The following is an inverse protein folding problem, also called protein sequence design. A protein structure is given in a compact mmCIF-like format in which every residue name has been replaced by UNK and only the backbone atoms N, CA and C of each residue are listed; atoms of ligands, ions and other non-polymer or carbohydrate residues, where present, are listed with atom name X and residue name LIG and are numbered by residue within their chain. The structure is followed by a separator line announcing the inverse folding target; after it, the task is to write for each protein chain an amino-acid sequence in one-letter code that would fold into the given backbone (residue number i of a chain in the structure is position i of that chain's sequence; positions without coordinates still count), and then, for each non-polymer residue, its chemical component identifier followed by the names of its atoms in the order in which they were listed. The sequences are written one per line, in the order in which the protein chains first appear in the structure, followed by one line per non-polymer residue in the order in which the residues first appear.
data_IF_570442347023
#
_entry.id   IF_570442347023
#
_cell.length_a   1.000
_cell.length_b   1.000
_cell.length_c   1.000
_cell.angle_alpha   90.00
_cell.angle_beta   90.00
_cell.angle_gamma   90.00
#
_symmetry.space_group_name_H-M   'P 1'
#
loop_
_entity.id
_entity.type
_entity.pdbx_description
1 polymer ?
#
# COMPACT_ATOMS: atom_id res chain seq x y z
N UNK A 1 16.57 -17.17 9.54
CA UNK A 1 15.91 -16.82 8.49
C UNK A 1 15.62 -15.47 7.77
N UNK A 2 15.83 -15.32 5.83
CA UNK A 2 15.21 -13.76 5.25
C UNK A 2 14.00 -13.64 5.73
N UNK A 3 13.89 -12.69 4.91
CA UNK A 3 12.28 -12.06 5.11
C UNK A 3 11.38 -13.35 4.03
N UNK A 4 11.85 -13.00 2.83
CA UNK A 4 11.34 -14.36 1.54
C UNK A 4 10.83 -15.79 2.27
N UNK A 5 11.99 -16.10 2.41
CA UNK A 5 12.80 -17.54 3.27
C UNK A 5 10.87 -17.80 4.32
N UNK A 6 11.22 -16.54 5.36
CA UNK A 6 9.74 -16.22 6.26
C UNK A 6 8.67 -16.45 5.92
N UNK A 7 8.25 -15.03 4.30
CA UNK A 7 7.03 -15.68 4.13
C UNK A 7 6.09 -16.87 3.82
N UNK A 8 7.58 -17.43 2.91
CA UNK A 8 6.98 -18.87 2.75
C UNK A 8 6.84 -19.98 3.72
N UNK A 9 8.06 -19.91 4.70
CA UNK A 9 8.47 -21.29 5.65
C UNK A 9 7.24 -20.88 7.06
N UNK A 10 6.86 -19.96 7.02
CA UNK A 10 5.85 -19.89 8.27
C UNK A 10 4.95 -21.25 8.85
N UNK A 11 5.53 -21.72 10.06
CA UNK A 11 4.62 -22.90 10.10
C UNK A 11 3.01 -22.60 10.56
N UNK A 12 2.07 -23.20 10.16
CA UNK A 12 1.19 -23.21 11.38
C UNK A 12 1.06 -24.55 12.23
N UNK A 13 0.63 -23.89 13.52
CA UNK A 13 0.85 -24.97 14.65
C UNK A 13 -0.33 -25.79 14.60
N UNK A 14 -1.18 -25.98 13.47
CA UNK A 14 -1.88 -27.33 13.32
C UNK A 14 -2.13 -27.71 11.99
N UNK A 15 -1.71 -28.47 11.26
CA UNK A 15 -1.92 -29.25 10.45
C UNK A 15 -2.86 -29.76 10.82
N UNK A 16 -4.16 -29.99 9.15
CA UNK A 16 -5.60 -31.02 8.96
C UNK A 16 -4.90 -32.54 8.97
N UNK A 17 -5.84 -32.95 8.46
CA UNK A 17 -6.29 -34.61 9.34
C UNK A 17 -5.23 -35.11 8.00
N UNK A 18 -4.70 -34.66 6.64
CA UNK A 18 -3.87 -35.19 5.68
C UNK A 18 -2.62 -34.70 5.41
N UNK A 19 -2.53 -33.70 6.46
CA UNK A 19 -1.02 -33.39 6.65
C UNK A 19 -1.08 -32.33 5.45
N UNK A 20 -1.63 -31.33 4.73
CA UNK A 20 -1.14 -30.65 3.68
C UNK A 20 -0.44 -30.13 3.45
N UNK A 21 0.58 -29.69 2.81
CA UNK A 21 1.49 -28.52 2.70
C UNK A 21 1.25 -27.36 2.60
N UNK A 22 0.10 -27.42 1.83
CA UNK A 22 -0.48 -25.80 1.45
C UNK A 22 -1.52 -25.62 2.02
N UNK A 23 -1.81 -24.79 3.14
CA UNK A 23 -2.96 -24.30 4.05
C UNK A 23 -4.55 -24.39 3.53
N UNK A 24 -5.13 -25.51 3.50
CA UNK A 24 -6.41 -25.21 3.15
C UNK A 24 -7.04 -23.84 3.28
N UNK A 25 -8.55 -23.84 2.36
CA UNK A 25 -9.41 -23.03 2.37
C UNK A 25 -10.49 -23.48 3.42
N UNK A 26 -10.53 -23.48 4.61
CA UNK A 26 -11.84 -23.07 5.14
C UNK A 26 -13.04 -22.45 5.08
N UNK A 27 -13.95 -22.90 4.36
CA UNK A 27 -15.30 -22.31 3.92
C UNK A 27 -16.42 -22.24 5.11
N UNK A 28 -16.15 -22.85 6.53
CA UNK A 28 -16.91 -22.52 7.46
C UNK A 28 -16.98 -21.04 7.65
N UNK A 29 -18.65 -20.96 8.72
CA UNK A 29 -18.89 -19.95 9.24
C UNK A 29 -18.82 -19.99 10.31
N UNK A 30 -18.89 -21.23 11.27
CA UNK A 30 -18.73 -21.88 12.36
C UNK A 30 -17.83 -22.88 13.05
N UNK A 31 -17.60 -22.98 14.15
CA UNK A 31 -16.45 -23.65 14.27
C UNK A 31 -17.08 -25.01 15.74
N UNK A 32 -17.48 -25.81 15.66
CA UNK A 32 -17.73 -26.57 17.36
C UNK A 32 -16.45 -26.77 17.96
N UNK A 33 -17.00 -26.64 19.43
CA UNK A 33 -15.87 -27.03 20.68
C UNK A 33 -16.45 -28.10 21.53
N UNK A 34 -15.29 -28.62 21.74
CA UNK A 34 -15.48 -29.90 22.30
C UNK A 34 -16.57 -29.76 23.69
N UNK A 35 -16.89 -29.40 24.33
CA UNK A 35 -17.38 -29.11 25.36
C UNK A 35 -18.06 -27.58 25.57
N UNK A 36 -18.95 -27.14 26.48
CA UNK A 36 -18.98 -25.60 26.45
C UNK A 36 -18.36 -25.00 27.50
N UNK A 37 -17.57 -25.50 27.98
CA UNK A 37 -16.45 -25.20 29.20
C UNK A 37 -15.10 -24.33 28.04
N UNK A 38 -15.19 -25.51 27.07
CA UNK A 38 -14.11 -25.16 25.64
C UNK A 38 -14.68 -23.90 25.00
N UNK A 39 -15.86 -23.78 24.66
CA UNK A 39 -16.63 -22.92 24.13
C UNK A 39 -16.11 -21.61 24.71
N UNK A 40 -16.66 -21.25 26.09
CA UNK A 40 -16.49 -20.31 26.86
C UNK A 40 -14.99 -19.99 26.80
N UNK A 41 -14.00 -20.61 26.65
CA UNK A 41 -12.32 -20.29 26.84
C UNK A 41 -11.84 -19.41 25.79
N UNK A 42 -12.77 -20.25 24.58
CA UNK A 42 -12.64 -19.61 23.04
C UNK A 42 -12.85 -18.29 23.04
N UNK A 43 -14.26 -18.05 23.58
CA UNK A 43 -15.10 -16.77 23.18
C UNK A 43 -14.19 -15.26 24.70
N UNK A 44 -13.68 -16.33 25.30
CA UNK A 44 -12.64 -15.34 26.54
C UNK A 44 -11.44 -14.86 26.24
N UNK A 45 -11.02 -15.40 24.94
CA UNK A 45 -9.92 -15.40 24.29
C UNK A 45 -8.57 -16.34 25.55
N UNK A 46 -9.28 -16.97 26.58
CA UNK A 46 -7.96 -17.74 27.17
C UNK A 46 -7.23 -19.06 26.65
N UNK A 47 -7.77 -19.50 25.50
CA UNK A 47 -7.74 -20.58 24.17
C UNK A 47 -7.61 -19.56 22.92
N UNK A 48 -6.90 -20.20 22.21
CA UNK A 48 -7.12 -19.41 20.22
C UNK A 48 -7.17 -21.20 19.66
N UNK A 49 -8.89 -20.78 19.22
CA UNK A 49 -9.06 -21.55 18.23
C UNK A 49 -10.18 -20.91 17.44
N UNK A 50 -10.05 -21.46 16.67
CA UNK A 50 -11.51 -20.66 15.57
C UNK A 50 -12.82 -20.49 16.05
N UNK A 51 -13.32 -20.11 16.20
CA UNK A 51 -14.62 -19.45 16.65
C UNK A 51 -15.66 -19.52 15.38
N UNK A 52 -15.63 -18.22 14.83
CA UNK A 52 -16.55 -17.45 13.99
C UNK A 52 -15.44 -16.96 12.43
N UNK A 53 -15.79 -16.76 11.68
CA UNK A 53 -15.00 -16.72 10.55
C UNK A 53 -14.33 -15.38 10.51
N UNK A 54 -15.72 -14.86 10.93
CA UNK A 54 -15.50 -13.36 10.77
C UNK A 54 -14.23 -12.61 11.84
N UNK A 55 -13.97 -13.00 12.60
CA UNK A 55 -13.60 -13.20 14.00
C UNK A 55 -12.13 -14.20 13.72
N UNK A 56 -12.32 -15.07 13.80
CA UNK A 56 -10.76 -16.00 13.86
C UNK A 56 -11.12 -17.33 12.78
N UNK A 57 -10.33 -17.44 11.25
CA UNK A 57 -10.38 -18.52 10.48
C UNK A 57 -9.44 -19.01 9.97
N UNK A 58 -9.02 -20.12 10.24
CA UNK A 58 -7.53 -20.89 10.05
C UNK A 58 -6.65 -20.68 8.83
N UNK A 59 -7.46 -20.46 7.37
CA UNK A 59 -6.94 -19.91 6.39
C UNK A 59 -6.31 -18.11 6.33
N UNK A 60 -7.33 -17.50 6.75
CA UNK A 60 -6.90 -16.26 6.87
C UNK A 60 -5.79 -15.93 7.85
N UNK A 61 -6.01 -16.57 9.23
CA UNK A 61 -4.64 -16.49 10.30
C UNK A 61 -3.61 -16.77 9.98
N UNK A 62 -3.39 -18.02 9.36
CA UNK A 62 -2.27 -18.55 7.86
C UNK A 62 -1.43 -16.94 6.80
N UNK A 63 -2.73 -16.78 6.49
CA UNK A 63 -2.02 -15.65 5.29
C UNK A 63 -1.41 -14.61 6.60
N UNK A 64 -1.88 -14.05 7.62
CA UNK A 64 -2.10 -12.92 8.69
C UNK A 64 -0.80 -13.49 8.92
N UNK A 65 -0.49 -15.00 9.44
CA UNK A 65 1.03 -15.11 10.53
C UNK A 65 2.36 -15.18 9.83
N UNK A 66 1.99 -15.35 8.17
CA UNK A 66 2.63 -14.95 6.83
C UNK A 66 3.03 -13.82 6.92
N UNK A 67 2.66 -13.06 7.02
CA UNK A 67 2.30 -11.64 6.71
C UNK A 67 2.93 -10.89 7.63
N UNK A 68 2.83 -11.52 8.59
CA UNK A 68 3.87 -10.66 9.67
C UNK A 68 4.93 -11.46 10.12
N UNK A 69 5.65 -13.10 10.09
CA UNK A 69 6.49 -13.60 9.92
C UNK A 69 7.86 -12.30 8.91
N UNK A 70 7.42 -12.32 8.05
CA UNK A 70 7.99 -11.48 6.82
C UNK A 70 8.84 -10.62 7.22
N UNK A 71 8.05 -9.27 8.19
CA UNK A 71 9.16 -8.29 8.65
C UNK A 71 9.33 -8.61 9.81
N UNK A 72 9.07 -9.59 9.96
CA UNK A 72 8.90 -9.93 11.92
C UNK A 72 8.59 -8.94 13.26
N UNK A 73 7.08 -8.72 12.19
CA UNK A 73 6.15 -7.68 13.10
C UNK A 73 5.59 -8.67 14.29
N UNK A 74 5.13 -8.17 15.14
CA UNK A 74 4.34 -8.92 16.25
C UNK A 74 3.20 -9.38 15.88
N UNK A 75 2.14 -9.03 14.68
CA UNK A 75 0.77 -9.18 14.53
C UNK A 75 1.08 -8.63 13.03
N UNK A 76 0.22 -9.60 12.21
CA UNK A 76 -0.52 -8.61 10.96
C UNK A 76 -2.29 -8.96 11.11
N UNK A 77 -3.26 -8.20 10.75
CA UNK A 77 -4.62 -8.39 10.53
C UNK A 77 -5.10 -8.06 9.29
N UNK A 78 -6.16 -8.85 8.30
CA UNK A 78 -6.52 -8.96 7.15
C UNK A 78 -7.54 -8.55 6.93
N UNK A 79 -8.03 -7.80 6.35
CA UNK A 79 -8.61 -6.50 5.61
C UNK A 79 -9.50 -6.78 4.48
N UNK A 80 -10.47 -6.93 3.96
CA UNK A 80 -11.19 -7.03 2.48
C UNK A 80 -11.05 -6.02 1.41
N UNK A 81 -10.35 -4.84 2.41
CA UNK A 81 -9.37 -3.81 1.19
C UNK A 81 -8.57 -3.03 1.72
N UNK A 82 -8.03 -2.65 0.51
CA UNK A 82 -6.67 -1.17 1.59
C UNK A 82 -7.38 -0.36 2.33
N UNK A 83 -8.63 0.16 1.76
CA UNK A 83 -9.49 1.34 2.58
C UNK A 83 -9.32 0.68 3.98
N UNK A 84 -10.32 -0.40 4.03
CA UNK A 84 -10.88 -0.77 5.30
C UNK A 84 -9.58 -1.53 5.94
N UNK A 85 -8.46 -1.79 5.76
CA UNK A 85 -7.00 -1.42 6.19
C UNK A 85 -6.67 0.24 6.92
N UNK A 86 -6.76 1.08 6.44
CA UNK A 86 -6.07 2.51 6.36
C UNK A 86 -7.49 2.87 7.20
N UNK A 87 -8.81 3.05 7.14
CA UNK A 87 -9.81 3.24 8.09
C UNK A 87 -9.97 2.74 9.45
N UNK A 88 -9.61 1.64 9.38
CA UNK A 88 -9.82 0.74 10.39
C UNK A 88 -8.45 1.09 11.58
N UNK A 89 -7.62 1.43 11.03
CA UNK A 89 -6.63 1.90 11.61
C UNK A 89 -6.70 3.01 12.42
N UNK A 90 -7.12 4.27 11.14
CA UNK A 90 -7.67 5.79 11.91
C UNK A 90 -8.67 5.71 12.86
N UNK A 91 -9.12 5.10 12.82
CA UNK A 91 -10.20 4.81 13.46
C UNK A 91 -10.28 3.90 15.02
N UNK A 92 -8.88 3.12 15.12
CA UNK A 92 -8.88 2.25 16.09
C UNK A 92 -7.70 3.39 16.74
N UNK A 93 -7.61 4.46 16.34
CA UNK A 93 -6.67 5.60 16.49
C UNK A 93 -7.07 6.55 17.30
N UNK A 94 -7.80 6.97 16.69
CA UNK A 94 -8.44 8.56 16.70
C UNK A 94 -9.91 8.34 18.01
N UNK A 95 -10.09 9.37 18.46
CA UNK A 95 -11.70 9.64 18.74
C UNK A 95 -11.51 11.22 18.24
N UNK A 96 -12.93 11.83 18.50
CA UNK A 96 -13.60 12.76 18.42
C UNK A 96 -12.75 13.75 19.44
N UNK A 97 -11.82 15.19 18.58
CA UNK A 97 -11.14 15.75 19.32
C UNK A 97 -9.71 15.91 18.92
N UNK A 98 -9.69 14.45 18.86
CA UNK A 98 -8.28 14.20 18.35
C UNK A 98 -7.88 14.80 16.79
N UNK A 99 -6.78 14.27 16.61
CA UNK A 99 -5.53 15.26 15.66
C UNK A 99 -4.83 13.82 14.58
N UNK A 100 -4.91 14.43 13.23
CA UNK A 100 -3.90 13.18 12.70
C UNK A 100 -3.05 14.35 11.29
N UNK A 101 -2.21 14.03 12.21
CA UNK A 101 -0.90 14.78 10.89
C UNK A 101 -0.31 14.26 10.02
N UNK A 102 -0.57 14.58 8.62
CA UNK A 102 -0.35 14.03 7.71
C UNK A 102 0.11 15.25 6.16
N UNK A 103 0.94 14.53 5.37
CA UNK A 103 0.97 15.42 4.07
C UNK A 103 -0.53 15.64 2.90
N UNK A 104 -0.55 16.48 2.55
CA UNK A 104 -1.24 16.50 1.24
C UNK A 104 -1.03 15.51 0.04
N UNK A 105 -0.09 14.89 -0.16
CA UNK A 105 0.57 13.99 -1.15
C UNK A 105 -0.08 12.90 -0.47
N UNK A 106 -1.35 12.12 -0.81
CA UNK A 106 -2.14 10.77 -0.22
C UNK A 106 -2.56 10.37 -1.61
N UNK A 107 -2.85 9.31 -1.96
CA UNK A 107 -3.88 8.50 -2.25
C UNK A 107 -5.30 9.26 -2.16
N UNK A 108 -6.36 9.45 -3.23
CA UNK A 108 -7.07 10.11 -3.31
C UNK A 108 -8.58 9.99 -2.41
N UNK A 109 -8.29 8.20 -2.34
CA UNK A 109 -9.63 8.08 -0.95
C UNK A 109 -9.11 8.33 0.44
N UNK A 110 -7.29 8.16 0.93
CA UNK A 110 -7.42 8.11 1.87
C UNK A 110 -7.29 9.93 2.47
N UNK A 111 -7.07 11.07 1.50
CA UNK A 111 -7.29 11.89 1.55
C UNK A 111 -9.01 12.88 1.61
N UNK A 112 -9.66 12.10 0.91
CA UNK A 112 -11.30 12.36 1.34
C UNK A 112 -11.92 11.50 2.83
N UNK A 113 -11.00 10.47 2.73
CA UNK A 113 -11.40 9.92 3.83
C UNK A 113 -10.94 10.62 5.06
N UNK A 114 -9.68 11.44 5.76
CA UNK A 114 -9.22 12.14 6.38
C UNK A 114 -10.18 13.45 6.36
N UNK A 115 -10.10 14.00 5.55
CA UNK A 115 -10.57 15.20 5.38
C UNK A 115 -12.25 15.88 4.90
N UNK A 116 -13.07 14.60 4.81
CA UNK A 116 -14.71 14.70 4.80
C UNK A 116 -15.06 13.69 5.54
N UNK A 117 -14.38 12.59 5.74
CA UNK A 117 -15.41 11.41 6.46
C UNK A 117 -15.03 11.26 8.10
N UNK A 118 -13.71 11.13 8.14
CA UNK A 118 -13.47 11.40 9.40
C UNK A 118 -13.69 13.05 10.27
N UNK A 119 -13.68 14.13 9.29
CA UNK A 119 -14.08 15.08 9.80
C UNK A 119 -15.24 15.39 10.02
N UNK A 120 -16.35 14.50 9.70
CA UNK A 120 -17.52 14.98 10.16
C UNK A 120 -17.93 13.95 12.20
N UNK A 121 -16.90 13.01 11.97
CA UNK A 121 -16.85 12.35 13.49
C UNK A 121 -15.80 12.88 14.33
N UNK A 122 -15.75 14.37 13.97
CA UNK A 122 -14.42 15.50 14.94
C UNK A 122 -12.72 15.15 14.75
N UNK A 123 -12.46 14.70 13.84
CA UNK A 123 -11.08 14.12 13.81
C UNK A 123 -10.67 15.56 13.37
N UNK A 124 -9.61 16.23 13.71
CA UNK A 124 -8.77 16.99 12.53
C UNK A 124 -7.81 16.51 12.09
N UNK A 125 -7.51 16.97 10.67
CA UNK A 125 -6.58 16.45 9.98
C UNK A 125 -5.88 17.75 9.47
N UNK A 126 -4.38 17.73 10.07
CA UNK A 126 -3.40 18.90 9.75
C UNK A 126 -2.62 18.12 8.76
N UNK A 127 -2.27 19.37 7.46
CA UNK A 127 -2.05 18.88 6.15
C UNK A 127 -0.63 19.38 6.50
N UNK A 128 0.46 18.57 6.40
CA UNK A 128 1.91 19.34 6.48
C UNK A 128 2.74 19.59 5.71
N UNK A 129 3.85 19.76 5.35
CA UNK A 129 4.79 19.35 4.34
C UNK A 129 5.87 18.36 5.01
N UNK A 130 5.63 17.14 5.07
CA UNK A 130 6.31 16.00 5.95
C UNK A 130 7.84 15.95 5.30
N UNK A 131 8.97 16.65 4.40
CA UNK A 131 9.96 16.75 3.75
C UNK A 131 10.26 17.73 4.93
N UNK A 132 9.92 19.10 6.17
CA UNK A 132 9.87 19.76 6.54
C UNK A 132 9.89 19.79 7.85
N UNK A 133 11.08 18.83 8.61
CA UNK A 133 11.00 18.51 10.39
C UNK A 133 10.39 19.41 10.85
N UNK A 134 10.33 21.08 11.23
CA UNK A 134 10.28 22.25 11.85
C UNK A 134 8.65 22.00 11.98
N UNK A 135 8.17 21.59 10.34
CA UNK A 135 6.73 21.81 9.98
C UNK A 135 5.60 21.09 10.89
N UNK A 136 6.92 19.83 10.68
CA UNK A 136 5.97 18.82 11.14
C UNK A 136 5.92 18.99 13.20
N UNK A 137 7.11 19.58 13.59
CA UNK A 137 7.34 19.31 15.16
C UNK A 137 5.90 20.58 15.63
N UNK A 138 5.63 21.62 15.08
CA UNK A 138 4.91 22.55 14.79
C UNK A 138 3.23 21.80 14.93
N UNK A 139 3.12 20.90 14.15
CA UNK A 139 1.46 20.16 13.78
C UNK A 139 1.23 19.44 15.21
N UNK A 140 1.85 18.61 15.82
CA UNK A 140 1.76 18.23 16.57
C UNK A 140 1.55 18.58 18.16
N UNK A 141 0.42 17.94 18.73
CA UNK A 141 0.21 18.05 19.95
C UNK A 141 -0.28 17.13 20.80
N UNK A 142 -0.49 17.28 21.85
CA UNK A 142 -1.10 16.52 23.12
C UNK A 142 -2.59 15.35 22.67
N UNK A 143 -3.27 15.98 21.77
CA UNK A 143 -4.30 15.62 20.57
C UNK A 143 -3.92 14.95 19.46
N UNK A 144 -2.45 14.78 19.18
CA UNK A 144 -1.82 14.09 18.33
C UNK A 144 -2.33 12.56 18.25
N UNK A 145 -3.18 11.95 17.49
CA UNK A 145 -3.43 10.44 17.42
C UNK A 145 -1.91 9.87 16.72
N UNK A 146 -1.56 10.14 15.99
CA UNK A 146 -0.54 9.57 14.91
C UNK A 146 -0.20 10.90 13.74
N UNK A 147 1.00 10.50 13.02
CA UNK A 147 1.47 10.35 12.19
C UNK A 147 0.99 9.76 10.86
N UNK A 148 0.61 10.06 9.94
CA UNK A 148 0.09 9.37 8.44
C UNK A 148 0.74 9.26 7.23
N UNK A 149 1.52 8.89 6.65
CA UNK A 149 1.92 9.12 5.24
C UNK A 149 2.13 8.00 4.72
N UNK A 150 2.62 8.13 3.51
CA UNK A 150 2.86 6.90 2.31
C UNK A 150 4.55 7.14 1.81
N UNK A 151 5.25 6.41 2.11
CA UNK A 151 6.51 5.67 2.20
C UNK A 151 7.38 6.07 0.72
N UNK A 152 5.79 6.12 -0.57
CA UNK A 152 6.09 6.54 -1.89
C UNK A 152 4.91 7.35 -2.07
N UNK A 153 5.00 8.79 -2.35
CA UNK A 153 3.69 8.98 -2.56
C UNK A 153 3.10 8.38 -4.37
N UNK A 154 1.79 8.00 -4.51
CA UNK A 154 0.85 7.99 -5.91
C UNK A 154 0.08 9.19 -6.25
N UNK A 155 0.35 9.86 -7.12
CA UNK A 155 1.28 9.45 -8.18
C UNK A 155 2.32 10.18 -8.44
N UNK A 156 2.64 11.58 -7.39
CA UNK A 156 3.84 12.30 -7.11
C UNK A 156 5.36 11.73 -7.61
N UNK A 157 5.18 10.32 -6.78
CA UNK A 157 6.48 9.67 -6.46
C UNK A 157 7.36 10.08 -5.28
N UNK A 158 7.00 10.93 -4.70
CA UNK A 158 7.93 11.91 -3.48
C UNK A 158 8.43 10.80 -2.59
N UNK A 159 9.16 10.23 -2.15
CA UNK A 159 9.78 9.33 -0.97
C UNK A 159 9.40 10.59 -0.02
N UNK A 160 9.30 9.29 1.13
CA UNK A 160 9.24 9.93 2.85
C UNK A 160 10.45 9.93 3.14
N UNK A 161 11.15 10.86 4.13
CA UNK A 161 12.42 10.19 5.03
C UNK A 161 11.85 9.33 6.42
N UNK A 162 11.80 8.39 6.53
CA UNK A 162 11.27 7.68 7.11
C UNK A 162 11.47 7.65 7.92
N UNK A 163 13.01 7.78 8.51
CA UNK A 163 13.68 7.60 9.70
C UNK A 163 13.70 9.25 10.34
N UNK A 164 13.74 10.28 9.82
CA UNK A 164 13.33 11.67 10.00
C UNK A 164 12.04 11.38 10.64
N UNK A 165 10.77 11.28 9.81
CA UNK A 165 9.62 11.15 10.65
C UNK A 165 9.72 10.73 11.93
N UNK A 166 10.02 9.13 11.71
CA UNK A 166 10.16 8.64 12.98
C UNK A 166 11.01 8.93 14.61
N UNK A 167 11.60 9.74 14.32
CA UNK A 167 12.73 10.91 14.88
C UNK A 167 11.76 11.84 15.46
N UNK A 168 10.52 12.85 14.85
CA UNK A 168 9.64 13.53 15.40
C UNK A 168 8.80 12.80 16.34
N UNK A 169 8.01 11.35 15.84
CA UNK A 169 6.73 10.46 16.25
C UNK A 169 7.70 10.32 17.60
N UNK A 170 8.80 9.72 17.81
CA UNK A 170 9.20 9.20 18.71
C UNK A 170 9.59 10.03 20.05
N UNK A 171 9.58 11.48 19.81
CA UNK A 171 9.49 12.73 20.58
C UNK A 171 8.24 13.07 21.40
N UNK A 172 7.36 13.06 20.75
CA UNK A 172 5.92 13.21 20.65
C UNK A 172 5.25 12.00 21.16
N UNK A 173 5.81 10.67 21.00
CA UNK A 173 5.29 9.42 21.87
C UNK A 173 3.79 9.27 20.65
N UNK A 174 3.99 9.21 19.43
CA UNK A 174 2.64 9.53 18.74
C UNK A 174 3.39 7.96 17.91
N UNK A 175 2.06 7.56 17.19
CA UNK A 175 2.37 6.44 16.63
C UNK A 175 2.91 6.59 14.96
N UNK A 176 3.37 6.22 14.37
CA UNK A 176 4.22 6.61 13.08
C UNK A 176 3.39 5.15 12.10
N UNK A 177 2.36 5.72 11.25
CA UNK A 177 1.36 4.97 10.25
C UNK A 177 1.92 5.12 9.03
N UNK A 178 2.66 4.45 8.64
CA UNK A 178 3.34 4.36 6.66
C UNK A 178 2.35 3.43 6.28
N UNK A 179 1.48 3.94 5.07
CA UNK A 179 1.20 3.19 3.98
C UNK A 179 2.41 3.03 3.17
N UNK A 180 2.46 1.53 3.02
CA UNK A 180 3.32 0.55 2.36
C UNK A 180 3.21 0.06 1.28
N UNK A 181 1.93 0.61 0.70
CA UNK A 181 1.71 -0.38 -0.51
C UNK A 181 2.75 -0.19 -1.47
N UNK A 182 3.64 0.95 -2.09
CA UNK A 182 4.42 0.95 -3.26
C UNK A 182 5.31 0.28 -3.17
N UNK A 183 6.02 -0.25 -2.09
CA UNK A 183 6.90 -0.98 -1.86
C UNK A 183 6.90 -2.06 -1.06
N UNK A 184 6.86 -3.42 -1.53
CA UNK A 184 6.65 -4.45 -0.74
C UNK A 184 7.46 -4.84 0.39
N UNK A 185 6.34 -5.13 1.70
CA UNK A 185 7.48 -5.08 2.80
C UNK A 185 7.98 -6.52 3.65
N UNK A 186 8.53 -6.95 2.34
CA UNK A 186 9.25 -8.21 2.00
C UNK A 186 11.09 -7.54 1.62
N UNK A 187 11.07 -5.98 1.44
CA UNK A 187 12.25 -5.65 0.25
C UNK A 187 12.45 -5.05 1.49
N UNK A 188 12.26 -4.01 2.23
CA UNK A 188 12.62 -3.15 3.64
C UNK A 188 12.43 -3.60 4.93
N UNK A 189 12.96 -3.14 5.69
CA UNK A 189 12.94 -3.36 7.13
C UNK A 189 11.93 -2.27 7.88
N UNK A 190 10.72 -2.00 8.16
CA UNK A 190 9.61 -0.75 8.99
C UNK A 190 10.04 -0.70 9.77
N UNK A 191 10.61 -1.85 10.97
CA UNK A 191 10.90 -1.47 12.40
C UNK A 191 12.05 -1.12 12.12
N UNK A 192 13.29 -1.26 11.76
CA UNK A 192 14.23 -0.69 11.55
C UNK A 192 14.44 0.66 10.99
N UNK A 193 13.58 0.82 10.16
CA UNK A 193 13.23 2.08 9.78
C UNK A 193 12.44 3.21 11.09
N UNK A 194 12.09 2.51 11.85
CA UNK A 194 11.35 3.40 12.84
C UNK A 194 9.39 3.66 12.87
N UNK A 195 8.97 2.97 11.93
CA UNK A 195 7.77 2.70 11.68
C UNK A 195 7.12 1.92 12.57
N UNK A 196 6.15 2.36 13.16
CA UNK A 196 5.27 1.40 14.56
C UNK A 196 4.06 0.79 13.58
N UNK A 197 3.58 0.92 12.66
CA UNK A 197 2.52 0.28 11.51
C UNK A 197 2.62 0.45 10.54
N UNK A 198 2.44 -0.45 9.54
CA UNK A 198 2.36 -0.39 8.51
C UNK A 198 0.51 -0.72 7.83
N UNK A 199 0.38 -0.24 7.15
CA UNK A 199 -0.89 -0.29 6.45
C UNK A 199 -0.63 -0.55 4.89
N UNK A 200 -1.17 -1.93 4.08
CA UNK A 200 -0.67 -1.93 3.01
C UNK A 200 -2.19 -2.48 2.21
N UNK A 201 -2.20 -1.92 0.68
CA UNK A 201 -3.84 -2.38 0.69
C UNK A 201 -2.88 -3.43 -0.43
N UNK A 202 -3.30 -4.60 0.11
CA UNK A 202 -2.78 -5.96 -0.32
C UNK A 202 -3.30 -6.49 -2.06
N UNK A 203 -4.39 -5.44 -2.30
CA UNK A 203 -5.12 -5.85 -3.42
C UNK A 203 -3.69 -5.73 -4.96
N UNK A 204 -2.68 -5.05 -4.70
CA UNK A 204 -1.37 -4.51 -5.28
C UNK A 204 -0.31 -5.64 -5.26
N UNK A 205 0.82 -5.75 -4.88
CA UNK A 205 1.91 -6.62 -5.07
C UNK A 205 1.45 -8.02 -4.65
N UNK A 206 0.71 -7.93 -3.61
CA UNK A 206 0.58 -9.01 -2.80
C UNK A 206 -0.50 -10.42 -3.76
N UNK A 207 -1.17 -9.53 -3.77
CA UNK A 207 -2.44 -10.15 -5.15
C UNK A 207 -2.01 -10.69 -6.08
N UNK A 208 -0.86 -10.92 -6.50
CA UNK A 208 -0.23 -12.01 -7.27
C UNK A 208 -0.89 -11.81 -9.17
N UNK A 209 -1.41 -10.72 -9.25
CA UNK A 209 -1.60 -9.83 -10.46
C UNK A 209 -3.27 -10.01 -10.65
N UNK A 210 -3.85 -8.54 -9.89
CA UNK A 210 -4.89 -8.30 -9.76
C UNK A 210 -6.01 -9.36 -9.00
N UNK A 211 -5.81 -10.03 -8.95
CA UNK A 211 -6.74 -11.55 -8.56
C UNK A 211 -8.10 -11.17 -7.19
N UNK A 212 -7.69 -10.31 -6.66
CA UNK A 212 -8.69 -10.22 -5.53
C UNK A 212 -8.13 -8.68 -4.23
N UNK A 213 -9.46 -8.29 -4.43
CA UNK A 213 -8.84 -7.21 -3.34
C UNK A 213 -8.38 -7.55 -1.73
N UNK A 214 -7.93 -6.53 -1.23
CA UNK A 214 -7.76 -6.76 0.13
C UNK A 214 -6.57 -5.98 0.79
N UNK A 215 -6.45 -6.06 1.89
CA UNK A 215 -5.71 -5.03 2.86
C UNK A 215 -5.18 -5.43 3.92
N UNK A 216 -4.07 -5.08 4.52
CA UNK A 216 -3.08 -5.53 5.52
C UNK A 216 -3.03 -4.80 6.53
N UNK A 217 -2.82 -4.50 7.85
CA UNK A 217 -2.34 -4.04 8.98
C UNK A 217 -1.04 -5.00 9.86
N UNK A 218 0.17 -3.97 9.63
CA UNK A 218 1.17 -5.05 10.21
C UNK A 218 1.44 -4.02 11.31
N UNK A 219 1.28 -4.24 12.54
CA UNK A 219 1.64 -4.01 14.03
C UNK A 219 2.80 -4.61 13.95
N UNK A 220 3.86 -3.64 14.53
CA UNK A 220 4.99 -3.91 15.55
C UNK A 220 4.88 -3.71 16.68
N UNK A 221 3.80 -3.72 17.64
CA UNK A 221 3.71 -3.93 19.15
C UNK A 221 4.06 -2.85 19.84
N UNK A 222 4.52 -1.83 19.64
CA UNK A 222 4.66 -0.32 20.23
C UNK A 222 3.93 -0.02 21.60
N UNK A 223 2.57 0.17 20.15
CA UNK A 223 1.13 0.83 20.86
C UNK A 223 0.56 -0.34 21.58
N UNK A 224 0.53 -0.89 22.56
CA UNK A 224 -0.75 -2.18 22.98
C UNK A 224 -1.84 -1.50 23.07
N UNK A 225 -2.48 -0.96 23.05
CA UNK A 225 -4.03 -0.72 22.99
C UNK A 225 -4.41 -0.29 21.69
N UNK A 226 -3.88 0.06 20.54
CA UNK A 226 -3.57 -0.35 19.31
C UNK A 226 -4.04 -1.90 19.25
N UNK A 227 -2.90 -2.63 19.28
CA UNK A 227 -3.22 -4.22 18.96
C UNK A 227 -4.16 -4.79 19.74
N UNK A 228 -4.72 -4.29 20.80
CA UNK A 228 -6.26 -4.83 20.47
C UNK A 228 -7.63 -4.42 19.91
N UNK A 229 -7.02 -2.67 20.13
CA UNK A 229 -8.25 -2.05 19.16
C UNK A 229 -8.77 -2.50 17.80
N UNK A 230 -7.62 -2.57 17.37
CA UNK A 230 -7.81 -2.67 15.74
C UNK A 230 -8.43 -4.22 15.55
N UNK A 231 -8.54 -5.41 16.44
CA UNK A 231 -8.92 -6.18 16.06
C UNK A 231 -10.31 -6.10 17.13
N UNK A 232 -10.96 -5.85 18.20
CA UNK A 232 -11.73 -6.15 19.02
C UNK A 232 -12.65 -4.92 18.57
N UNK A 233 -12.07 -3.84 18.30
CA UNK A 233 -13.01 -2.51 17.76
C UNK A 233 -13.06 -2.37 16.47
N UNK A 234 -11.66 -2.37 15.41
CA UNK A 234 -11.99 -2.07 14.10
C UNK A 234 -12.76 -3.45 13.73
N UNK A 235 -11.93 -4.51 13.80
CA UNK A 235 -12.39 -5.81 12.67
C UNK A 235 -13.58 -6.62 13.12
N UNK A 236 -13.69 -6.73 14.82
CA UNK A 236 -15.00 -7.44 14.99
C UNK A 236 -16.61 -6.69 14.82
N UNK A 237 -16.12 -5.50 15.04
CA UNK A 237 -17.46 -4.45 14.78
C UNK A 237 -17.93 -3.76 13.82
N UNK A 238 -16.84 -3.61 12.72
CA UNK A 238 -16.98 -3.07 11.32
C UNK A 238 -17.20 -3.89 10.57
N UNK A 239 -16.39 -5.28 10.75
CA UNK A 239 -17.27 -6.70 10.07
C UNK A 239 -16.08 -6.50 8.82
N UNK A 240 -15.12 -5.28 8.45
CA UNK A 240 -14.50 -5.50 7.17
C UNK A 240 -13.18 -6.90 6.96
N UNK A 241 -13.78 -7.99 7.02
CA UNK A 241 -13.17 -9.37 7.59
C UNK A 241 -12.53 -9.37 6.09
N UNK A 242 -11.18 -9.93 5.56
CA UNK A 242 -11.15 -10.66 4.43
C UNK A 242 -11.54 -12.16 4.67
N UNK A 243 -12.23 -12.77 3.72
CA UNK A 243 -12.13 -13.97 3.32
C UNK A 243 -11.76 -14.82 2.93
N UNK A 244 -11.55 -16.24 3.52
CA UNK A 244 -11.15 -17.44 3.57
C UNK A 244 -10.50 -17.41 1.84
N UNK A 245 -11.41 -17.30 0.99
CA UNK A 245 -11.48 -17.60 -0.58
C UNK A 245 -9.95 -16.36 -0.89
N UNK A 246 -10.10 -15.53 -0.64
CA UNK A 246 -9.24 -14.42 -0.41
C UNK A 246 -8.37 -14.30 -0.04
N UNK A 247 -7.78 -14.82 0.89
CA UNK A 247 -6.78 -15.12 1.65
C UNK A 247 -6.09 -15.97 1.31
N UNK A 248 -6.35 -17.10 0.65
CA UNK A 248 -5.78 -18.78 0.00
C UNK A 248 -4.73 -18.02 -1.35
N UNK A 249 -6.02 -16.60 -1.78
CA UNK A 249 -5.22 -16.33 -3.39
C UNK A 249 -4.41 -15.41 -2.97
N UNK A 250 -4.21 -14.59 -2.01
CA UNK A 250 -3.19 -13.64 -1.61
C UNK A 250 -2.22 -14.25 -0.77
N UNK A 251 -2.12 -15.18 -0.30
CA UNK A 251 -1.00 -16.51 0.35
C UNK A 251 -0.35 -17.34 -1.23
N UNK A 252 -0.82 -17.27 -2.20
CA UNK A 252 -0.31 -17.69 -3.54
C UNK A 252 0.75 -16.32 -3.96
N UNK A 253 0.10 -15.57 -4.23
CA UNK A 253 0.51 -13.73 -4.43
C UNK A 253 1.71 -13.98 -3.70
N UNK A 254 1.69 -14.28 -2.31
CA UNK A 254 2.76 -13.72 -1.55
C UNK A 254 4.07 -14.66 -1.51
N UNK A 255 4.28 -15.81 -1.90
CA UNK A 255 4.88 -16.87 -2.24
C UNK A 255 5.99 -15.93 -3.87
N UNK A 256 5.38 -15.35 -4.80
CA UNK A 256 6.00 -15.14 -5.93
C UNK A 256 6.25 -13.81 -5.92
N UNK A 257 6.30 -12.82 -4.89
CA UNK A 257 6.05 -11.65 -4.56
C UNK A 257 7.52 -11.06 -4.59
N UNK A 258 7.97 -10.92 -4.24
CA UNK A 258 9.79 -10.65 -4.33
C UNK A 258 10.18 -11.10 -5.98
N UNK A 259 10.10 -11.78 -6.63
CA UNK A 259 10.37 -12.39 -7.91
C UNK A 259 9.74 -11.19 -9.49
N UNK A 260 8.27 -11.09 -8.63
CA UNK A 260 7.23 -10.29 -9.39
C UNK A 260 8.07 -9.12 -9.40
N UNK A 261 8.17 -8.39 -8.09
CA UNK A 261 8.65 -7.34 -7.68
C UNK A 261 9.82 -6.80 -8.42
N UNK A 262 10.68 -7.60 -8.22
CA UNK A 262 12.21 -7.39 -9.16
C UNK A 262 12.36 -7.38 -10.57
N UNK A 263 11.12 -8.09 -11.12
CA UNK A 263 11.00 -8.13 -12.53
C UNK A 263 10.49 -6.80 -13.11
N UNK A 264 9.17 -6.37 -12.50
CA UNK A 264 8.80 -5.75 -12.71
C UNK A 264 9.43 -3.87 -12.19
N UNK A 265 10.43 -3.88 -11.22
CA UNK A 265 11.28 -2.91 -11.14
C UNK A 265 12.41 -2.49 -12.17
N UNK A 266 12.97 -3.73 -12.22
CA UNK A 266 13.83 -4.41 -13.42
C UNK A 266 12.98 -3.54 -14.65
N UNK A 267 12.08 -3.73 -15.36
CA UNK A 267 11.41 -3.48 -16.71
C UNK A 267 11.49 -1.71 -16.25
N UNK A 268 10.85 -1.58 -15.07
CA UNK A 268 10.71 -0.42 -14.94
C UNK A 268 11.76 1.22 -15.05
N UNK A 269 12.77 0.40 -14.64
CA UNK A 269 14.25 1.40 -14.61
C UNK A 269 14.45 1.35 -15.71
N UNK A 270 14.53 0.43 -17.10
CA UNK A 270 15.30 0.20 -17.51
C UNK A 270 14.07 1.33 -19.01
N UNK A 271 12.98 1.33 -19.05
CA UNK A 271 11.64 2.41 -19.49
C UNK A 271 12.24 3.64 -19.07
N UNK A 272 12.04 4.05 -17.46
CA UNK A 272 12.53 5.04 -17.55
C UNK A 272 13.51 5.91 -18.17
N UNK A 273 14.59 5.08 -18.19
CA UNK A 273 16.10 5.64 -18.46
C UNK A 273 15.83 5.86 -19.73
N UNK A 274 14.81 4.92 -21.11
CA UNK A 274 14.94 4.98 -22.38
C UNK A 274 13.74 6.06 -22.28
N UNK A 275 12.94 6.05 -21.72
CA UNK A 275 11.68 7.52 -21.59
C UNK A 275 12.72 9.13 -21.53
N UNK A 276 13.64 8.82 -20.72
CA UNK A 276 14.71 9.97 -20.66
C UNK A 276 15.03 10.59 -21.84
N UNK A 277 15.46 9.80 -22.98
CA UNK A 277 16.08 10.12 -24.03
C UNK A 277 14.89 10.55 -25.35
N UNK A 278 13.35 10.22 -24.65
CA UNK A 278 12.85 11.02 -25.83
C UNK A 278 11.88 12.29 -25.81
N UNK A 279 12.37 12.83 -26.89
CA UNK A 279 11.56 14.40 -26.95
C UNK A 279 10.50 14.77 -26.55
N UNK A 280 9.76 14.11 -26.68
CA UNK A 280 7.90 13.95 -26.39
C UNK A 280 7.81 13.54 -24.75
N UNK A 281 8.70 13.73 -24.10
CA UNK A 281 8.47 13.71 -22.65
C UNK A 281 8.86 14.91 -21.60
N UNK A 282 8.54 15.66 -21.56
CA UNK A 282 9.30 16.71 -20.97
C UNK A 282 9.98 16.31 -19.62
N UNK A 283 9.23 15.34 -18.83
CA UNK A 283 10.02 14.80 -17.54
C UNK A 283 9.27 13.48 -17.11
N UNK A 284 10.81 12.84 -17.26
CA UNK A 284 10.18 11.41 -15.88
C UNK A 284 10.46 11.21 -14.82
N UNK A 285 9.45 10.63 -13.86
CA UNK A 285 9.43 10.88 -12.25
C UNK A 285 9.85 9.01 -12.14
N UNK A 286 10.74 9.22 -11.48
CA UNK A 286 11.50 7.43 -11.13
C UNK A 286 12.26 7.45 -10.12
N UNK A 287 11.87 7.56 -9.10
CA UNK A 287 12.85 6.84 -8.06
C UNK A 287 14.09 6.34 -8.37
N UNK A 288 13.93 5.56 -9.15
CA UNK A 288 15.32 5.14 -9.43
C UNK A 288 16.23 5.68 -10.69
N UNK A 289 15.78 6.64 -11.12
CA UNK A 289 16.94 7.49 -11.85
C UNK A 289 17.35 8.42 -10.72
N UNK A 290 19.03 8.67 -11.25
CA UNK A 290 19.80 9.46 -10.20
C UNK A 290 19.23 11.41 -10.81
N UNK A 291 18.50 11.09 -11.78
CA UNK A 291 17.58 13.03 -11.50
C UNK A 291 16.73 13.21 -11.01
N UNK A 292 15.97 12.30 -10.01
CA UNK A 292 15.06 12.17 -8.85
C UNK A 292 15.90 12.56 -7.96
N UNK A 293 15.11 13.86 -7.20
CA UNK A 293 15.82 14.30 -5.80
C UNK A 293 16.09 13.68 -5.02
N UNK A 294 15.18 12.50 -4.99
CA UNK A 294 15.41 11.49 -3.78
C UNK A 294 15.51 10.12 -4.01
N UNK A 295 16.75 10.04 -5.03
CA UNK A 295 17.21 8.46 -5.34
C UNK A 295 17.85 8.27 -4.54
N UNK A 296 18.95 9.01 -3.65
CA UNK A 296 20.07 8.64 -2.68
C UNK A 296 18.98 8.15 -1.49
N UNK A 297 18.16 8.78 -0.73
CA UNK A 297 17.52 8.62 0.00
C UNK A 297 16.41 7.48 -0.02
N UNK A 298 16.11 7.00 -1.43
CA UNK A 298 15.32 5.81 -1.60
C UNK A 298 16.55 4.58 -1.62
N UNK A 299 17.24 4.69 -2.20
CA UNK A 299 18.50 4.09 -1.92
C UNK A 299 19.02 3.17 -0.62
N UNK A 300 19.34 4.37 0.03
CA UNK A 300 19.49 3.89 1.53
C UNK A 300 18.40 3.33 2.66
N UNK A 301 17.33 3.08 2.76
CA UNK A 301 16.00 2.90 2.65
C UNK A 301 15.43 1.77 2.54
N UNK A 302 15.18 1.89 1.02
CA UNK A 302 14.76 0.60 0.30
C UNK A 302 15.67 -0.44 -0.32
N UNK A 303 16.90 -0.10 -0.51
CA UNK A 303 18.10 -0.81 -1.24
C UNK A 303 17.91 -0.41 -2.42
N UNK A 304 18.70 -0.97 -3.83
CA UNK A 304 18.66 -0.81 -4.85
C UNK A 304 17.31 -1.28 -5.34
N UNK A 305 15.81 -1.36 -5.29
CA UNK A 305 15.06 -1.96 -6.10
C UNK A 305 13.58 -0.72 -6.07
N UNK A 306 13.89 -0.27 -6.41
CA UNK A 306 12.98 0.87 -6.51
C UNK A 306 11.42 1.08 -6.93
N UNK A 307 10.89 0.22 -7.18
CA UNK A 307 9.25 0.20 -7.51
C UNK A 307 8.97 -0.15 -8.76
N UNK A 308 7.85 -0.26 -9.51
CA UNK A 308 7.20 -0.47 -10.79
C UNK A 308 6.41 0.75 -11.09
N UNK A 309 6.43 1.66 -10.47
CA UNK A 309 5.82 2.87 -11.12
C UNK A 309 6.97 3.89 -11.22
N UNK A 310 6.04 4.99 -11.96
CA UNK A 310 6.81 5.58 -13.34
C UNK A 310 6.10 7.11 -13.55
N UNK A 311 5.88 8.00 -13.72
CA UNK A 311 5.19 9.31 -14.30
C UNK A 311 5.92 10.16 -15.47
N UNK A 312 5.17 10.33 -16.62
CA UNK A 312 5.82 10.89 -17.62
C UNK A 312 4.61 12.29 -17.82
N UNK A 313 5.49 13.69 -17.67
CA UNK A 313 4.55 14.70 -18.27
C UNK A 313 5.17 14.98 -19.77
N UNK A 314 4.25 15.69 -20.22
CA UNK A 314 3.73 15.59 -21.45
C UNK A 314 3.42 17.19 -21.59
N UNK A 315 3.74 17.90 -22.94
CA UNK A 315 3.73 19.47 -23.20
C UNK A 315 2.21 19.46 -22.71
N UNK A 316 1.29 18.77 -22.81
CA UNK A 316 -0.07 19.54 -22.53
C UNK A 316 -1.19 18.02 -22.32
N UNK A 317 -2.43 18.15 -21.87
CA UNK A 317 -3.68 17.52 -21.69
C UNK A 317 -3.82 16.54 -22.91
N UNK A 318 -3.30 17.34 -23.69
CA UNK A 318 -4.13 16.80 -25.22
C UNK A 318 -3.08 15.79 -25.93
N UNK A 319 -1.78 15.99 -25.42
CA UNK A 319 -0.64 15.12 -25.42
C UNK A 319 -0.42 14.08 -25.02
N UNK A 320 -1.45 13.74 -23.61
CA UNK A 320 -1.03 12.98 -22.66
C UNK A 320 -2.08 11.80 -23.20
N UNK A 321 -3.47 12.33 -23.21
CA UNK A 321 -4.90 11.37 -23.82
C UNK A 321 -4.75 11.09 -25.26
N UNK A 322 -4.04 11.47 -26.65
CA UNK A 322 -3.11 10.99 -27.57
C UNK A 322 -1.98 9.88 -27.55
N UNK A 323 -1.29 9.92 -26.47
CA UNK A 323 -0.37 9.15 -26.15
C UNK A 323 -0.92 8.20 -25.34
N UNK A 324 -1.97 8.22 -24.48
CA UNK A 324 -2.59 6.90 -23.59
C UNK A 324 -3.68 6.28 -25.00
N UNK A 325 -4.03 7.02 -26.10
CA UNK A 325 -5.25 6.38 -26.64
C UNK A 325 -4.73 5.92 -28.19
N UNK A 326 -3.36 5.84 -27.97
CA UNK A 326 -2.31 5.18 -29.06
C UNK A 326 -2.06 3.44 -28.87
N UNK A 327 -1.77 3.55 -26.83
CA UNK A 327 -1.29 2.78 -26.82
C UNK A 327 -2.36 1.05 -27.30
N UNK A 328 -1.43 0.13 -27.29
CA UNK A 328 -2.03 -1.26 -28.22
C UNK A 328 -1.90 -2.30 -27.23
N UNK A 329 -0.64 -2.68 -26.61
CA UNK A 329 -0.35 -3.60 -25.55
C UNK A 329 -0.73 -3.07 -24.07
N UNK A 330 -0.49 -2.13 -23.56
CA UNK A 330 -0.53 -1.74 -22.45
C UNK A 330 -1.99 -0.78 -22.13
N UNK A 331 -2.45 -1.32 -21.08
CA UNK A 331 -4.15 -0.94 -20.93
C UNK A 331 -3.89 0.18 -19.81
N UNK A 332 -5.53 0.73 -20.68
CA UNK A 332 -6.12 1.57 -19.73
C UNK A 332 -6.56 1.35 -18.34
N UNK A 333 -6.15 1.16 -17.61
CA UNK A 333 -6.86 0.69 -16.49
C UNK A 333 -6.71 1.02 -15.23
N UNK A 334 -7.13 1.04 -13.77
CA UNK A 334 -6.68 2.16 -12.86
C UNK A 334 -6.05 1.25 -11.49
N UNK A 335 -5.53 0.10 -11.86
CA UNK A 335 -4.95 -0.92 -10.79
C UNK A 335 -3.90 -0.45 -10.89
N UNK A 336 -2.57 -0.75 -10.04
CA UNK A 336 -0.91 -0.89 -10.11
C UNK A 336 -0.80 -2.20 -9.26
N UNK A 337 0.60 -2.36 -10.08
CA UNK A 337 1.27 -3.86 -10.05
C UNK A 337 0.73 -4.94 -10.12
N UNK A 338 -0.08 -4.69 -11.13
CA UNK A 338 -0.77 -5.87 -11.71
C UNK A 338 0.08 -6.66 -13.06
N UNK A 339 0.14 -7.64 -12.80
CA UNK A 339 1.32 -8.70 -14.02
C UNK A 339 1.19 -7.99 -15.34
N UNK A 340 0.19 -6.99 -15.82
CA UNK A 340 0.06 -6.13 -17.33
C UNK A 340 0.11 -4.76 -16.93
N UNK A 341 0.70 -4.47 -17.70
CA UNK A 341 0.88 -3.01 -17.79
C UNK A 341 0.23 -2.07 -17.78
N UNK A 342 -0.10 -1.23 -16.62
CA UNK A 342 -1.19 0.01 -17.02
C UNK A 342 -0.67 1.15 -16.83
N UNK A 343 -1.90 1.91 -17.69
CA UNK A 343 -1.31 3.75 -17.85
C UNK A 343 -3.18 3.98 -17.52
N UNK A 344 -2.70 5.56 -17.22
CA UNK A 344 -3.70 6.40 -16.72
C UNK A 344 -3.64 7.69 -16.71
N UNK A 345 -4.18 8.48 -16.63
CA UNK A 345 -3.74 9.66 -16.54
C UNK A 345 -4.68 10.15 -15.67
N UNK A 346 -4.05 10.90 -14.39
CA UNK A 346 -4.54 10.68 -12.69
C UNK A 346 -5.33 11.73 -12.86
N UNK A 347 -5.01 13.19 -13.51
CA UNK A 347 -6.19 14.52 -13.06
C UNK A 347 -7.33 13.98 -13.10
N UNK A 348 -7.27 13.40 -14.88
CA UNK A 348 -9.31 12.72 -14.82
C UNK A 348 -9.64 11.73 -14.86
N UNK A 349 -8.92 10.91 -13.85
CA UNK A 349 -9.55 9.79 -13.37
C UNK A 349 -9.16 9.53 -11.55
N UNK A 350 -8.44 9.26 -11.31
CA UNK A 350 -8.12 8.57 -9.70
C UNK A 350 -8.22 9.95 -8.93
N UNK A 351 -8.31 11.37 -9.46
CA UNK A 351 -8.30 12.68 -8.74
C UNK A 351 -9.23 13.55 -9.80
N UNK A 352 -10.51 13.03 -10.48
CA UNK A 352 -11.19 13.31 -11.39
C UNK A 352 -12.36 14.06 -10.56
N UNK A 353 -12.46 13.88 -9.35
CA UNK A 353 -13.65 14.13 -8.35
C UNK A 353 -12.95 15.46 -7.93
N UNK A 354 -11.78 15.43 -7.46
CA UNK A 354 -11.70 17.49 -7.09
C UNK A 354 -11.46 18.15 -8.00
N UNK A 355 -11.63 19.11 -7.35
CA UNK A 355 -12.07 20.73 -8.41
C UNK A 355 -10.17 20.45 -8.91
N UNK A 356 -9.70 22.04 -9.49
CA UNK A 356 -8.56 22.23 -9.46
C UNK A 356 -8.05 22.96 -8.79
N UNK A 357 -8.01 23.39 -7.68
CA UNK A 357 -7.47 23.80 -6.36
C UNK A 357 -6.85 22.81 -5.57
N UNK A 358 -7.67 21.91 -5.46
CA UNK A 358 -7.66 20.09 -4.51
C UNK A 358 -6.49 19.48 -5.72
N UNK A 359 -6.50 19.82 -6.61
CA UNK A 359 -5.34 18.82 -7.46
C UNK A 359 -4.01 19.36 -7.63
N UNK A 360 -4.15 20.65 -7.50
CA UNK A 360 -2.71 21.77 -7.64
C UNK A 360 -2.29 21.90 -6.25
N UNK A 361 -2.95 21.50 -5.40
CA UNK A 361 -2.41 21.48 -4.12
C UNK A 361 -1.58 20.05 -3.72
N UNK A 362 -2.38 18.95 -4.33
CA UNK A 362 -1.57 18.00 -4.53
C UNK A 362 -0.74 17.61 -5.81
N UNK A 363 -0.43 18.68 -6.15
CA UNK A 363 0.83 18.84 -7.25
C UNK A 363 0.37 17.41 -8.21
N UNK A 364 -1.16 17.05 -8.74
CA UNK A 364 -1.90 16.91 -9.78
C UNK A 364 -1.96 17.51 -10.76
N UNK A 365 -0.80 17.02 -11.70
CA UNK A 365 -1.22 17.86 -13.20
C UNK A 365 -1.58 17.24 -14.39
N UNK A 366 -2.30 18.00 -14.82
CA UNK A 366 -2.71 17.41 -15.97
C UNK A 366 -2.26 17.22 -17.29
N UNK A 367 -0.58 17.66 -17.06
CA UNK A 367 0.05 16.78 -18.62
C UNK A 367 0.69 15.60 -17.69
N UNK A 368 0.21 14.78 -16.86
CA UNK A 368 0.78 13.14 -16.38
C UNK A 368 0.16 12.36 -16.72
N UNK A 369 0.61 11.32 -17.30
CA UNK A 369 0.61 10.15 -17.60
C UNK A 369 1.20 9.27 -16.27
N UNK A 370 0.67 8.11 -16.08
CA UNK A 370 0.92 7.78 -14.64
C UNK A 370 0.83 5.70 -15.15
N UNK A 371 2.45 5.37 -15.09
CA UNK A 371 2.63 3.91 -15.98
C UNK A 371 2.92 2.72 -14.24
N UNK A 372 1.87 1.51 -14.27
CA UNK A 372 2.34 0.80 -13.62
C UNK A 372 3.09 -0.43 -14.27
N UNK A 373 4.32 -0.74 -14.38
CA UNK A 373 5.04 -2.00 -15.20
C UNK A 373 4.17 -3.21 -14.73
N UNK A 374 4.11 -4.18 -15.72
CA UNK A 374 3.94 -5.47 -15.62
C UNK A 374 5.25 -6.26 -15.95
N UNK A 375 4.67 -7.28 -15.95
CA UNK A 375 5.82 -8.64 -16.40
C UNK A 375 6.40 -8.89 -17.56
N UNK A 376 5.61 -8.02 -18.76
CA UNK A 376 5.75 -8.27 -20.29
C UNK A 376 7.49 -7.91 -20.05
N UNK A 377 7.85 -8.43 -21.88
CA UNK A 377 9.15 -8.31 -22.19
C UNK A 377 9.28 -6.37 -22.13
N UNK A 378 10.16 -6.60 -21.78
CA UNK A 378 11.06 -4.79 -22.59
C UNK A 378 10.81 -4.32 -23.62
N UNK A 379 11.27 -5.10 -24.66
CA UNK A 379 11.45 -4.89 -26.14
C UNK A 379 10.01 -4.46 -26.46
N UNK A 380 9.20 -5.43 -26.20
CA UNK A 380 7.37 -5.42 -26.56
C UNK A 380 6.49 -4.08 -25.78
N UNK A 381 7.22 -3.76 -24.44
CA UNK A 381 6.20 -2.78 -24.15
C UNK A 381 7.00 -1.44 -24.61
N UNK A 382 8.73 -0.94 -24.86
CA UNK A 382 9.60 -0.06 -25.60
C UNK A 382 8.87 -0.12 -27.07
N UNK A 383 8.56 -0.85 -27.90
CA UNK A 383 7.95 -0.62 -29.31
C UNK A 383 6.81 -0.32 -28.91
N UNK A 384 5.99 -0.66 -28.46
CA UNK A 384 4.11 0.60 -28.14
C UNK A 384 4.39 1.72 -27.30
N UNK A 385 5.43 1.45 -26.47
CA UNK A 385 5.47 3.05 -26.33
C UNK A 385 6.25 3.87 -27.23
N UNK A 386 6.95 3.86 -27.90
CA UNK A 386 7.60 4.29 -29.65
C UNK A 386 6.63 4.76 -30.20
N UNK A 387 5.80 4.09 -30.66
CA UNK A 387 4.40 4.07 -31.53
C UNK A 387 3.77 5.25 -31.08
N UNK A 388 2.82 5.21 -29.37
CA UNK A 388 2.38 5.98 -29.08
C UNK A 388 3.02 6.99 -28.73
N UNK A 389 3.83 7.32 -28.16
CA UNK A 389 4.58 8.80 -28.01
C UNK A 389 5.07 9.92 -29.45
N UNK A 390 4.77 8.81 -30.99
CA UNK A 390 4.78 9.67 -32.54
C UNK A 390 3.39 9.57 -32.48
N UNK A 391 2.38 9.44 -31.75
CA UNK A 391 1.30 9.66 -32.14
C UNK A 391 1.07 11.26 -30.64
N UNK A 392 1.81 10.89 -29.63
CA UNK A 392 1.51 12.55 -28.62
C UNK A 392 2.66 14.00 -29.52
N UNK A 393 3.12 13.33 -30.24
CA UNK A 393 3.99 14.23 -30.99
C UNK A 393 3.02 15.35 -32.11
N UNK A 394 1.98 14.67 -32.61
CA UNK A 394 1.24 15.15 -33.39
C UNK A 394 0.27 16.35 -32.73
N UNK A 395 0.79 17.58 -33.71
CA UNK A 395 -0.28 18.24 -33.32
C UNK A 395 -1.45 18.26 -34.11
N UNK A 396 -3.25 18.35 -33.13
CA UNK A 396 -4.16 18.29 -33.94
C UNK A 396 -3.95 19.20 -34.97
N UNK A 397 -4.29 19.27 -35.98
CA UNK A 397 -4.96 19.80 -37.26
C UNK A 397 -5.76 20.58 -37.42
#
# INVERSE_FOLDING_TARGET
MKRNTRSIHCAYPRRDAYDALSMPVYESVAYESEDAATMADVFCERITAPDYSRVANPTVTHFEDRVAAAPGARRAVAFNSGMAAISSTLLSLTAAGANVVTSCHLFGNTYSLLTETLSRFGVEVRLCDLTRPDALETAIDERTACLFFEILTNPQLEVADVRALAAVARRHRVPLVADTTMIPFTEFDGRALGIDIEVVSSTKYVSGGATSLGGVVIDYGHFPQFTERITHEALFNLGAYMTPQVAHLQTLGLETLEVRYRRQAATALALAQWFETRPEVLRVTYAGLPSHPAHALFARQYGGTFGAMLTLDFADRDAAFRFLDALRLVHRATNLFDNRTLAIHPASTIFGLFDAEARAAMDVRDTTVRLSIGLEDFDDLREDFAQALAAAARTAH
#
